data_IF_382279187078
#
_entry.id   IF_382279187078
#
_cell.length_a   1.000
_cell.length_b   1.000
_cell.length_c   1.000
_cell.angle_alpha   90.00
_cell.angle_beta   90.00
_cell.angle_gamma   90.00
#
_symmetry.space_group_name_H-M   'P 1'
#
loop_
_entity.id
_entity.type
_entity.pdbx_description
1 polymer ?
#
# COMPACT_ATOMS: atom_id res chain seq x y z
N UNK A 1 -9.02 3.76 7.03
CA UNK A 1 -9.68 4.99 6.44
C UNK A 1 -10.27 6.00 7.62
N UNK A 2 -9.84 6.82 7.75
CA UNK A 2 -10.04 7.78 8.83
C UNK A 2 -11.18 8.04 8.93
N UNK A 3 -12.17 7.45 8.38
CA UNK A 3 -13.63 8.03 8.93
C UNK A 3 -14.29 6.85 9.26
N UNK A 4 -13.87 5.34 8.56
CA UNK A 4 -14.26 4.21 8.80
C UNK A 4 -13.42 3.21 9.46
N UNK A 5 -11.68 3.15 9.89
CA UNK A 5 -11.56 2.22 9.81
C UNK A 5 -10.53 2.49 11.65
N UNK A 6 -10.48 1.76 12.15
CA UNK A 6 -9.44 1.33 13.34
C UNK A 6 -8.29 2.07 12.93
N UNK A 7 -7.34 2.39 13.91
CA UNK A 7 -5.77 2.74 13.98
C UNK A 7 -5.03 1.30 13.43
N UNK A 8 -3.97 1.41 12.37
CA UNK A 8 -3.36 0.44 12.17
C UNK A 8 -2.58 -0.31 13.20
N UNK A 9 -2.07 0.67 13.77
CA UNK A 9 -0.65 -0.21 14.61
C UNK A 9 -1.33 -0.07 16.22
N UNK A 10 -2.04 0.19 16.50
CA UNK A 10 -2.75 -0.43 17.92
C UNK A 10 -3.21 -1.80 17.16
N UNK A 11 -3.86 -1.90 16.36
CA UNK A 11 -5.10 -3.12 16.13
C UNK A 11 -4.06 -4.12 15.85
N UNK A 12 -2.42 -4.55 14.54
CA UNK A 12 -1.78 -5.20 14.62
C UNK A 12 -1.18 -5.43 15.92
N UNK A 13 -0.83 -4.44 16.95
CA UNK A 13 -0.07 -4.95 17.81
C UNK A 13 -1.17 -5.96 18.82
N UNK A 14 -2.30 -5.34 18.76
CA UNK A 14 -3.85 -6.63 19.44
C UNK A 14 -3.18 -7.71 19.28
N UNK A 15 -3.99 -8.00 17.82
CA UNK A 15 -3.78 -9.19 16.71
C UNK A 15 -2.03 -9.95 16.91
N UNK A 16 -1.53 -9.35 17.02
CA UNK A 16 0.12 -9.92 17.26
C UNK A 16 0.26 -11.40 17.59
N UNK A 17 -0.50 -11.60 19.32
CA UNK A 17 -0.45 -12.46 19.75
C UNK A 17 -0.90 -13.96 19.25
N UNK A 18 -2.10 -13.94 18.84
CA UNK A 18 -2.93 -14.26 18.05
C UNK A 18 -2.40 -15.28 17.33
N UNK A 19 -1.82 -14.58 16.34
CA UNK A 19 -0.92 -14.83 14.98
C UNK A 19 0.04 -15.49 15.06
N UNK A 20 0.51 -16.29 14.47
CA UNK A 20 1.83 -17.20 14.75
C UNK A 20 2.66 -17.43 13.13
N UNK A 21 1.58 -17.97 12.07
CA UNK A 21 2.54 -18.39 10.65
C UNK A 21 2.49 -17.27 9.42
N UNK A 22 1.77 -16.11 10.16
CA UNK A 22 1.56 -15.19 8.77
C UNK A 22 2.34 -13.90 8.98
N UNK A 23 2.44 -13.45 8.07
CA UNK A 23 3.60 -11.78 8.17
C UNK A 23 2.13 -10.80 7.95
N UNK A 24 2.52 -9.61 8.86
CA UNK A 24 1.65 -8.27 8.68
C UNK A 24 1.88 -7.36 7.94
N UNK A 25 1.34 -7.01 6.78
CA UNK A 25 1.24 -5.97 6.07
C UNK A 25 0.72 -4.59 7.02
N UNK A 26 1.24 -3.83 7.63
CA UNK A 26 0.54 -2.54 8.01
C UNK A 26 0.63 -1.61 7.61
N UNK A 27 -0.22 -0.77 7.18
CA UNK A 27 -0.49 0.48 6.41
C UNK A 27 -0.05 1.59 7.41
N UNK A 28 0.59 2.21 6.53
CA UNK A 28 1.11 3.48 7.75
C UNK A 28 0.66 4.86 6.45
N UNK A 29 0.43 5.78 6.94
CA UNK A 29 0.29 7.65 6.13
C UNK A 29 1.61 8.35 6.55
N UNK A 30 2.42 8.74 5.48
CA UNK A 30 3.17 9.40 5.45
C UNK A 30 3.13 10.88 6.02
N UNK A 31 3.47 10.62 7.38
CA UNK A 31 3.04 12.33 8.14
C UNK A 31 2.19 12.33 8.95
N UNK A 32 1.49 11.22 9.43
CA UNK A 32 0.48 10.97 10.80
C UNK A 32 1.26 11.44 11.88
N UNK A 33 2.29 10.01 11.66
CA UNK A 33 3.29 10.40 13.46
C UNK A 33 4.72 11.05 12.83
N UNK A 34 4.74 11.83 13.84
CA UNK A 34 6.46 11.76 13.66
C UNK A 34 7.74 11.03 12.89
N UNK A 35 8.16 10.68 12.26
CA UNK A 35 9.15 9.81 11.48
C UNK A 35 10.01 8.80 12.66
N UNK A 36 10.87 9.34 13.63
CA UNK A 36 11.68 9.33 14.07
C UNK A 36 10.79 8.36 15.85
N UNK A 37 9.25 8.57 16.04
CA UNK A 37 8.34 7.97 16.71
C UNK A 37 7.84 6.78 16.18
N UNK A 38 7.12 6.98 14.90
CA UNK A 38 6.90 5.93 13.94
C UNK A 38 8.03 4.70 13.79
N UNK A 39 9.11 5.47 13.67
CA UNK A 39 10.35 4.06 13.42
C UNK A 39 10.56 3.11 14.93
N UNK A 40 10.48 3.98 15.66
CA UNK A 40 10.49 3.39 17.15
C UNK A 40 8.95 2.69 17.25
N UNK A 41 8.26 3.02 16.86
CA UNK A 41 6.36 1.99 17.20
C UNK A 41 6.78 0.97 16.40
N UNK A 42 7.07 0.96 15.00
CA UNK A 42 7.44 -0.11 13.84
C UNK A 42 8.12 -1.11 14.69
N UNK A 43 9.67 -0.82 15.39
CA UNK A 43 10.75 -1.77 15.93
C UNK A 43 9.69 -2.79 17.32
N UNK A 44 9.04 -1.67 17.75
CA UNK A 44 8.49 -2.27 19.22
C UNK A 44 7.29 -3.45 18.27
N UNK A 45 6.62 -3.32 17.59
CA UNK A 45 5.94 -3.95 16.75
C UNK A 45 6.42 -4.83 15.97
N UNK A 46 7.38 -5.16 15.31
CA UNK A 46 8.72 -5.91 14.96
C UNK A 46 8.88 -6.79 15.85
N UNK A 47 9.14 -7.06 17.37
CA UNK A 47 9.36 -7.82 18.12
C UNK A 47 8.30 -8.54 18.40
N UNK A 48 7.27 -7.50 18.71
CA UNK A 48 6.71 -8.40 19.07
C UNK A 48 5.66 -9.60 18.21
N UNK A 49 5.98 -9.24 16.95
CA UNK A 49 5.89 -10.03 15.67
C UNK A 49 6.81 -10.97 15.27
N UNK A 50 7.92 -10.97 16.22
CA UNK A 50 9.07 -11.98 16.09
C UNK A 50 9.83 -11.67 13.99
N UNK A 51 9.44 -10.71 13.88
CA UNK A 51 10.13 -10.29 12.46
C UNK A 51 9.13 -10.64 11.28
N UNK A 52 7.88 -10.83 11.37
CA UNK A 52 6.57 -10.55 10.48
C UNK A 52 6.10 -9.52 10.09
N UNK A 53 6.36 -8.20 10.76
CA UNK A 53 6.19 -6.60 10.11
C UNK A 53 6.13 -6.77 8.90
N UNK A 54 5.95 -6.40 8.08
CA UNK A 54 6.43 -5.83 6.83
C UNK A 54 5.14 -4.43 6.59
N UNK A 55 5.30 -3.24 6.43
CA UNK A 55 4.74 -1.58 6.17
C UNK A 55 4.61 -1.31 4.67
N UNK A 56 3.38 -1.12 4.57
CA UNK A 56 3.18 -0.60 3.23
C UNK A 56 2.81 1.12 3.60
N UNK A 57 3.92 1.48 2.80
CA UNK A 57 3.85 2.92 2.78
C UNK A 57 2.42 3.63 2.37
N UNK A 58 2.15 4.54 2.49
CA UNK A 58 0.81 5.27 2.05
C UNK A 58 1.46 6.78 1.76
N UNK A 59 1.28 7.43 0.48
CA UNK A 59 1.64 8.52 0.24
C UNK A 59 0.12 9.14 -0.20
N UNK A 60 -0.63 9.88 0.95
CA UNK A 60 -1.73 10.53 0.48
C UNK A 60 -1.60 11.68 1.55
N UNK A 61 -2.82 12.44 1.30
CA UNK A 61 -2.97 13.49 1.83
C UNK A 61 -3.75 13.25 3.44
N UNK A 62 -2.97 13.74 4.57
CA UNK A 62 -3.44 14.09 5.92
C UNK A 62 -4.78 14.33 6.07
N UNK A 63 -5.89 14.16 6.78
CA UNK A 63 -7.35 14.67 7.02
C UNK A 63 -7.06 16.38 6.84
N UNK A 64 -7.73 17.02 6.01
CA UNK A 64 -7.54 18.82 6.34
C UNK A 64 -6.21 18.78 5.38
N UNK A 65 -5.76 18.47 5.20
CA UNK A 65 -4.28 18.82 4.19
C UNK A 65 -4.47 18.19 2.58
N UNK A 66 -4.31 19.72 1.80
CA UNK A 66 -4.41 19.50 0.16
C UNK A 66 -2.68 19.93 0.10
N UNK A 67 -1.81 18.46 -0.16
CA UNK A 67 -0.21 18.55 -0.77
C UNK A 67 -0.87 18.48 -2.22
N UNK A 68 0.12 19.23 -2.71
CA UNK A 68 0.50 18.72 -4.38
C UNK A 68 1.21 17.14 -3.95
N UNK A 69 0.73 16.39 -5.67
CA UNK A 69 1.26 14.82 -5.53
C UNK A 69 2.42 14.71 -5.24
N UNK A 70 3.29 15.81 -6.02
CA UNK A 70 4.87 15.87 -5.57
C UNK A 70 5.21 16.27 -4.12
N UNK A 71 4.74 16.82 -3.48
CA UNK A 71 5.09 17.08 -2.36
C UNK A 71 4.56 16.01 -0.88
N UNK A 72 3.62 15.15 -1.45
CA UNK A 72 3.07 14.00 -0.66
C UNK A 72 4.08 12.95 -1.24
N UNK A 73 5.04 12.87 -2.21
CA UNK A 73 5.92 11.89 -2.19
C UNK A 73 7.48 12.32 -1.87
N UNK A 74 7.61 13.61 -1.93
CA UNK A 74 8.78 13.89 -1.38
C UNK A 74 8.54 13.76 0.34
N UNK A 75 7.69 13.91 0.55
CA UNK A 75 7.08 13.80 2.42
C UNK A 75 7.35 12.02 2.89
N UNK A 76 6.94 11.35 1.92
CA UNK A 76 7.18 10.12 1.75
C UNK A 76 8.31 9.29 1.53
N UNK A 77 9.20 10.40 0.53
CA UNK A 77 10.79 9.82 0.59
C UNK A 77 11.29 10.30 1.78
N UNK A 78 11.24 11.78 2.36
CA UNK A 78 11.77 11.35 3.41
C UNK A 78 11.44 11.20 4.50
N UNK A 79 10.02 10.59 4.94
CA UNK A 79 10.09 9.30 6.08
C UNK A 79 11.03 8.10 6.23
N UNK A 80 10.67 7.72 4.20
CA UNK A 80 11.42 6.51 4.27
C UNK A 80 12.85 6.31 5.04
N UNK A 81 13.54 7.51 4.39
CA UNK A 81 14.81 7.97 4.60
C UNK A 81 15.02 7.65 5.85
N UNK A 82 14.10 8.85 6.81
CA UNK A 82 14.80 8.65 8.12
C UNK A 82 14.55 7.66 9.41
N UNK A 83 12.95 6.45 8.81
CA UNK A 83 13.09 5.47 9.28
C UNK A 83 14.50 4.20 9.12
N UNK A 84 14.85 4.22 7.77
CA UNK A 84 15.82 3.86 7.37
C UNK A 84 17.18 3.67 8.14
N UNK A 85 17.59 5.08 8.24
CA UNK A 85 18.51 5.69 9.35
C UNK A 85 17.92 5.24 10.77
N UNK A 86 17.10 6.06 11.40
CA UNK A 86 16.61 4.96 12.20
C UNK A 86 17.05 3.58 13.22
N UNK A 87 16.86 2.98 12.17
CA UNK A 87 16.93 1.16 12.37
C UNK A 87 18.47 1.16 11.64
N UNK A 88 19.20 1.53 11.18
CA UNK A 88 20.57 1.37 10.78
C UNK A 88 21.78 1.97 11.63
N UNK A 89 21.55 3.20 11.73
CA UNK A 89 22.39 4.29 12.34
C UNK A 89 22.63 4.56 13.65
N UNK A 90 23.27 5.08 14.76
CA UNK A 90 23.80 5.51 15.97
C UNK A 90 22.50 6.94 16.18
N UNK A 91 22.84 7.69 15.01
CA UNK A 91 21.81 9.03 14.82
C UNK A 91 21.57 9.32 13.39
N UNK A 92 20.54 9.91 13.45
CA UNK A 92 19.46 10.24 12.44
C UNK A 92 20.17 12.03 12.59
N UNK A 93 20.75 12.34 11.50
CA UNK A 93 21.14 13.21 11.12
C UNK A 93 20.10 13.78 9.01
N UNK A 94 19.10 14.56 9.55
CA UNK A 94 18.19 14.95 8.83
C UNK A 94 18.00 16.38 8.19
N UNK A 95 17.78 16.90 7.31
CA UNK A 95 17.87 18.29 6.69
C UNK A 95 16.99 18.08 5.20
N UNK A 96 16.11 17.64 5.53
CA UNK A 96 14.93 17.64 4.35
C UNK A 96 13.85 18.86 3.91
N UNK A 97 12.44 18.98 2.94
CA UNK A 97 11.43 20.01 3.34
C UNK A 97 11.22 19.63 4.29
N UNK A 98 10.34 18.80 4.84
CA UNK A 98 9.56 18.17 5.63
C UNK A 98 10.04 18.26 7.36
N UNK A 99 11.28 17.68 6.97
CA UNK A 99 11.57 17.13 8.62
C UNK A 99 12.94 17.90 8.26
N UNK A 100 13.62 18.34 9.52
CA UNK A 100 14.87 18.97 9.75
C UNK A 100 15.10 18.93 11.27
N UNK A 101 16.20 17.58 11.74
CA UNK A 101 16.31 17.39 12.97
C UNK A 101 17.78 16.60 12.67
N UNK A 102 18.75 16.60 14.47
CA UNK A 102 19.93 15.45 14.50
C UNK A 102 19.48 15.24 15.88
N UNK A 103 19.23 13.96 15.70
CA UNK A 103 18.64 13.05 17.43
C UNK A 103 19.31 11.40 17.37
N UNK A 104 19.97 11.28 18.61
CA UNK A 104 20.60 9.84 18.68
C UNK A 104 19.07 8.58 18.32
N UNK A 105 19.40 7.84 17.78
CA UNK A 105 18.31 6.83 17.52
C UNK A 105 18.42 6.22 18.63
N UNK A 106 16.94 5.31 18.95
CA UNK A 106 16.57 4.71 19.92
C UNK A 106 16.85 3.14 19.80
N UNK A 107 18.06 3.02 20.90
CA UNK A 107 18.69 1.77 20.73
C UNK A 107 17.87 0.79 20.64
N UNK A 108 16.79 0.35 21.01
CA UNK A 108 16.08 -0.82 20.35
C UNK A 108 15.99 -0.78 18.80
N UNK A 109 16.69 -1.71 18.18
CA UNK A 109 16.31 -1.71 16.49
C UNK A 109 15.57 -2.73 16.34
N UNK A 110 14.94 -2.77 15.06
CA UNK A 110 14.08 -3.79 14.89
C UNK A 110 14.49 -4.72 15.26
N UNK A 111 13.61 -6.08 15.03
CA UNK A 111 13.97 -7.60 15.52
C UNK A 111 14.68 -7.95 13.70
N UNK A 112 14.18 -7.43 12.71
CA UNK A 112 14.58 -8.02 11.51
C UNK A 112 15.76 -6.75 11.03
N UNK A 113 16.94 -7.43 11.03
CA UNK A 113 17.88 -6.87 10.58
C UNK A 113 17.94 -5.58 8.96
N UNK A 114 17.59 -4.39 9.20
CA UNK A 114 17.46 -3.17 8.46
C UNK A 114 16.07 -2.78 8.63
N UNK A 115 15.59 -3.37 9.45
CA UNK A 115 13.68 -3.09 9.32
C UNK A 115 13.32 -3.94 8.96
N UNK A 116 11.66 -4.07 8.88
CA UNK A 116 10.72 -4.32 8.33
C UNK A 116 10.64 -4.19 6.66
N UNK A 117 10.52 -4.94 5.96
CA UNK A 117 10.53 -4.59 4.34
C UNK A 117 9.26 -3.60 4.00
N UNK A 118 9.25 -3.04 3.26
CA UNK A 118 8.65 -1.54 2.81
C UNK A 118 7.97 -1.69 1.28
N UNK A 119 6.90 -2.08 1.45
CA UNK A 119 5.51 -1.59 0.50
C UNK A 119 5.62 -0.68 -0.10
N UNK A 120 5.09 -0.65 -1.23
CA UNK A 120 4.35 0.76 -1.51
C UNK A 120 3.96 -0.12 -2.95
N UNK A 121 2.86 1.02 -3.28
CA UNK A 121 1.41 0.85 -4.27
C UNK A 121 1.54 2.38 -4.93
N UNK A 122 1.91 2.17 -6.41
CA UNK A 122 1.04 3.75 -7.16
C UNK A 122 2.05 3.32 -8.30
N UNK A 123 0.85 4.23 -9.10
CA UNK A 123 1.59 4.16 -10.84
C UNK A 123 1.83 5.32 -11.77
N UNK A 124 1.77 6.50 -10.83
CA UNK A 124 1.89 7.47 -11.76
C UNK A 124 3.60 7.71 -10.99
N UNK A 125 4.33 7.98 -12.30
CA UNK A 125 6.32 8.28 -12.31
C UNK A 125 6.70 8.92 -11.38
N UNK A 126 6.12 9.58 -10.01
CA UNK A 126 6.85 9.82 -8.77
C UNK A 126 6.73 8.78 -7.84
N UNK A 127 5.85 8.02 -8.14
CA UNK A 127 5.62 6.86 -7.40
C UNK A 127 6.25 5.48 -7.52
N UNK A 128 6.34 5.37 -8.89
CA UNK A 128 7.61 4.80 -9.33
C UNK A 128 8.86 4.12 -8.92
N UNK A 129 8.76 6.21 -9.05
CA UNK A 129 10.51 6.49 -9.26
C UNK A 129 10.49 6.32 -7.35
N UNK A 130 10.04 6.59 -6.54
CA UNK A 130 10.18 6.61 -5.11
C UNK A 130 10.33 4.85 -4.58
N UNK A 131 9.19 3.63 -5.24
CA UNK A 131 9.44 2.62 -4.93
C UNK A 131 10.74 2.14 -5.21
N UNK A 132 10.93 2.41 -6.53
CA UNK A 132 12.19 1.83 -7.41
C UNK A 132 13.57 1.93 -6.65
N UNK A 133 13.70 3.55 -5.49
CA UNK A 133 14.93 4.27 -4.68
C UNK A 133 14.76 3.46 -3.54
N UNK A 134 13.57 3.44 -2.91
CA UNK A 134 13.35 3.16 -1.95
C UNK A 134 12.70 2.05 -0.66
N UNK A 135 11.86 1.01 -1.58
CA UNK A 135 10.74 0.07 -1.58
C UNK A 135 11.77 -1.09 -1.69
N UNK A 136 10.91 -2.43 -0.92
CA UNK A 136 11.43 -3.72 -1.50
C UNK A 136 10.59 -4.10 -2.03
N UNK A 137 9.09 -4.43 -2.64
CA UNK A 137 8.13 -4.28 -2.96
C UNK A 137 7.49 -3.67 -3.14
N UNK A 138 7.19 -3.38 -4.84
CA UNK A 138 6.42 -2.96 -5.61
C UNK A 138 4.95 -3.89 -5.64
N UNK A 139 4.17 -2.90 -4.67
CA UNK A 139 2.57 -3.33 -4.40
C UNK A 139 1.34 -3.19 -5.81
N UNK A 140 0.98 -4.06 -6.62
CA UNK A 140 0.08 -4.09 -7.89
C UNK A 140 -1.22 -4.07 -7.69
N UNK A 141 -2.08 -3.48 -7.73
CA UNK A 141 -3.25 -3.39 -8.15
C UNK A 141 -4.13 -4.39 -9.04
N UNK A 142 -4.77 -5.44 -9.54
CA UNK A 142 -5.25 -6.19 -10.72
C UNK A 142 -5.35 -5.30 -11.64
N UNK A 143 -4.70 -5.99 -12.69
CA UNK A 143 -4.86 -5.14 -14.28
C UNK A 143 -4.89 -6.67 -15.11
N UNK A 144 -5.06 -6.26 -16.33
CA UNK A 144 -4.90 -7.70 -17.11
C UNK A 144 -2.75 -8.39 -17.12
N UNK A 145 -2.59 -9.26 -17.81
CA UNK A 145 -1.59 -10.15 -17.68
C UNK A 145 -0.21 -9.33 -18.24
N UNK A 146 -0.58 -8.52 -19.36
CA UNK A 146 0.21 -7.42 -20.41
C UNK A 146 0.62 -6.56 -19.18
N UNK A 147 -0.67 -5.79 -18.97
CA UNK A 147 -0.23 -4.49 -18.26
C UNK A 147 0.27 -4.85 -17.12
N UNK A 148 0.14 -5.91 -16.30
CA UNK A 148 1.53 -6.49 -15.26
C UNK A 148 2.71 -6.57 -15.72
N UNK A 149 3.31 -7.39 -16.51
CA UNK A 149 3.81 -7.76 -16.90
C UNK A 149 5.14 -6.36 -17.40
N UNK A 150 4.19 -5.42 -17.78
CA UNK A 150 5.00 -4.16 -18.56
C UNK A 150 5.19 -3.32 -17.25
N UNK A 151 4.34 -3.66 -16.28
CA UNK A 151 4.77 -2.96 -15.23
C UNK A 151 5.97 -3.22 -14.16
N UNK A 152 5.81 -4.24 -14.27
CA UNK A 152 7.09 -5.33 -13.77
C UNK A 152 8.36 -5.25 -14.50
N UNK A 153 8.46 -5.19 -15.39
CA UNK A 153 9.71 -4.66 -16.51
C UNK A 153 10.03 -3.18 -16.55
N UNK A 154 9.25 -1.90 -16.55
CA UNK A 154 9.61 -0.97 -16.09
C UNK A 154 9.78 -0.57 -14.40
N UNK A 155 9.67 -1.59 -13.71
CA UNK A 155 9.98 -1.20 -12.30
C UNK A 155 11.30 -1.98 -12.32
N UNK A 156 11.52 -3.38 -12.17
CA UNK A 156 12.50 -3.33 -12.82
C UNK A 156 13.76 -2.76 -13.47
N UNK A 157 13.60 -1.95 -14.46
CA UNK A 157 14.70 -0.85 -15.16
C UNK A 157 14.84 -0.10 -14.27
N UNK A 158 14.02 0.74 -13.56
CA UNK A 158 13.75 1.89 -12.94
C UNK A 158 14.86 1.38 -11.64
N UNK A 159 14.54 0.26 -10.71
CA UNK A 159 15.44 -0.40 -9.65
C UNK A 159 16.51 -0.58 -10.01
N UNK A 160 17.09 -1.44 -11.53
CA UNK A 160 17.97 -1.45 -11.63
C UNK A 160 19.41 -0.23 -11.78
N UNK A 161 18.87 1.40 -12.13
CA UNK A 161 19.47 2.29 -11.83
C UNK A 161 20.11 2.71 -10.76
N UNK A 162 19.25 2.12 -9.56
CA UNK A 162 19.63 2.49 -8.08
C UNK A 162 20.40 1.17 -7.91
N UNK A 163 20.96 0.88 -8.52
CA UNK A 163 21.43 -0.80 -8.14
C UNK A 163 20.69 -1.87 -6.92
N UNK A 164 19.57 -1.63 -7.56
CA UNK A 164 18.40 -2.28 -6.78
C UNK A 164 17.57 -3.08 -7.29
N UNK A 165 16.90 -4.59 -6.79
CA UNK A 165 16.20 -5.16 -6.90
C UNK A 165 14.94 -5.28 -6.05
N UNK A 166 13.58 -5.39 -6.74
CA UNK A 166 12.34 -4.77 -5.90
C UNK A 166 11.26 -5.76 -6.23
N UNK A 167 10.98 -6.50 -5.36
CA UNK A 167 9.95 -7.42 -5.16
C UNK A 167 8.55 -7.48 -5.82
N UNK A 168 7.74 -7.86 -6.17
CA UNK A 168 6.46 -7.81 -6.89
C UNK A 168 5.61 -8.62 -5.73
N UNK A 169 4.33 -7.47 -5.44
CA UNK A 169 2.96 -8.03 -4.71
C UNK A 169 1.91 -7.58 -5.62
N UNK A 170 0.94 -8.57 -5.82
CA UNK A 170 -0.44 -8.41 -6.46
C UNK A 170 -1.49 -8.33 -5.20
N UNK A 171 -2.25 -7.29 -4.97
CA UNK A 171 -3.07 -7.19 -4.07
C UNK A 171 -4.66 -7.72 -5.00
N UNK A 172 -5.24 -8.91 -4.71
CA UNK A 172 -6.57 -9.23 -5.01
C UNK A 172 -7.16 -9.08 -4.49
N UNK A 173 -8.97 -9.50 -4.87
CA UNK A 173 -9.67 -10.54 -4.48
C UNK A 173 -9.88 -11.55 -4.52
N UNK A 174 -9.86 -12.42 -3.92
CA UNK A 174 -10.09 -14.22 -4.11
C UNK A 174 -11.34 -14.61 -3.61
N UNK A 175 -12.11 -15.10 -4.71
CA UNK A 175 -13.24 -15.84 -4.55
C UNK A 175 -12.75 -17.66 -5.02
N UNK A 176 -12.47 -18.53 -3.61
CA UNK A 176 -12.48 -19.65 -3.66
C UNK A 176 -13.78 -20.80 -3.59
N UNK A 177 -14.13 -21.35 -4.21
CA UNK A 177 -14.89 -22.71 -4.55
C UNK A 177 -14.52 -23.92 -4.86
N UNK A 178 -15.40 -24.79 -4.81
CA UNK A 178 -15.08 -26.59 -5.48
C UNK A 178 -14.77 -26.57 -7.00
N UNK A 179 -15.77 -25.33 -7.47
CA UNK A 179 -16.12 -25.34 -8.94
C UNK A 179 -15.79 -23.61 -9.47
N UNK A 180 -15.43 -23.52 -10.74
CA UNK A 180 -15.52 -22.21 -11.28
C UNK A 180 -16.61 -21.48 -10.94
N UNK A 181 -17.64 -22.20 -11.45
CA UNK A 181 -19.24 -22.12 -11.84
C UNK A 181 -19.66 -21.61 -10.19
N UNK A 182 -19.37 -22.30 -9.24
CA UNK A 182 -19.79 -21.88 -7.72
C UNK A 182 -19.08 -20.39 -7.11
N UNK A 183 -17.75 -20.22 -8.00
CA UNK A 183 -16.93 -19.36 -7.48
C UNK A 183 -17.68 -17.93 -7.80
N UNK A 184 -18.14 -18.01 -9.14
CA UNK A 184 -18.51 -16.77 -10.38
C UNK A 184 -19.74 -16.55 -9.36
N UNK A 185 -21.16 -17.63 -9.39
CA UNK A 185 -22.10 -17.23 -8.47
C UNK A 185 -21.79 -17.04 -6.98
N UNK A 186 -20.94 -17.24 -6.40
CA UNK A 186 -20.84 -16.29 -4.87
C UNK A 186 -20.40 -14.73 -5.52
N UNK A 187 -19.30 -14.90 -6.30
CA UNK A 187 -19.06 -13.26 -6.24
C UNK A 187 -20.47 -12.37 -6.73
N UNK A 188 -21.31 -13.03 -7.75
CA UNK A 188 -21.89 -12.30 -8.19
C UNK A 188 -23.14 -11.96 -7.46
N UNK A 189 -23.21 -13.13 -6.25
CA UNK A 189 -24.24 -12.87 -5.00
C UNK A 189 -23.74 -11.82 -3.69
N UNK A 190 -22.55 -11.89 -3.66
CA UNK A 190 -21.52 -10.13 -2.83
C UNK A 190 -22.03 -8.67 -3.36
N UNK A 191 -22.07 -8.96 -4.44
CA UNK A 191 -22.72 -7.39 -5.46
C UNK A 191 -24.39 -7.50 -5.51
N UNK A 192 -24.98 -8.45 -5.68
CA UNK A 192 -26.43 -8.26 -5.88
C UNK A 192 -26.98 -7.43 -5.20
N UNK A 193 -27.35 -7.37 -4.10
CA UNK A 193 -28.00 -6.29 -3.20
C UNK A 193 -27.32 -5.15 -3.13
N UNK A 194 -25.94 -4.64 -4.17
CA UNK A 194 -25.28 -3.52 -3.49
C UNK A 194 -26.19 -1.95 -4.53
N UNK A 195 -26.47 -1.05 -3.45
CA UNK A 195 -27.01 -0.04 -4.02
C UNK A 195 -26.00 0.96 -4.88
N UNK A 196 -25.97 0.97 -6.12
CA UNK A 196 -25.29 1.57 -6.72
C UNK A 196 -24.84 3.33 -6.79
N UNK A 197 -25.95 3.98 -6.10
CA UNK A 197 -25.54 5.18 -5.92
C UNK A 197 -25.09 5.48 -4.32
N UNK A 198 -24.97 4.34 -3.62
CA UNK A 198 -24.51 4.41 -1.93
C UNK A 198 -23.03 3.81 -2.73
N UNK A 199 -22.92 2.81 -3.31
CA UNK A 199 -21.43 2.84 -3.94
C UNK A 199 -20.64 3.98 -4.34
N UNK A 200 -21.11 4.69 -5.00
CA UNK A 200 -20.63 6.09 -6.15
C UNK A 200 -20.34 7.23 -4.91
N UNK A 201 -21.83 7.36 -3.91
CA UNK A 201 -20.87 7.92 -2.51
C UNK A 201 -20.11 7.83 -1.78
N UNK A 202 -19.68 6.48 -1.63
CA UNK A 202 -18.58 6.26 -0.77
C UNK A 202 -16.99 6.32 -1.72
N UNK A 203 -17.63 6.07 -2.78
CA UNK A 203 -16.03 6.25 -3.57
C UNK A 203 -15.69 7.72 -4.09
N UNK A 204 -16.42 8.98 -3.82
CA UNK A 204 -16.31 9.94 -3.86
C UNK A 204 -15.73 10.54 -2.94
N UNK A 205 -16.36 10.12 -1.81
CA UNK A 205 -15.57 10.48 -0.21
C UNK A 205 -14.28 9.69 0.01
N UNK A 206 -13.79 8.73 -0.67
CA UNK A 206 -12.36 8.42 -0.34
C UNK A 206 -11.54 9.57 -1.02
N UNK A 207 -10.59 9.73 0.16
CA UNK A 207 -9.09 10.48 0.38
C UNK A 207 -8.35 10.22 -1.12
N UNK A 208 -8.47 9.22 -2.04
CA UNK A 208 -7.94 8.80 -3.19
C UNK A 208 -8.32 8.59 -4.38
N UNK A 209 -9.97 9.39 -4.65
CA UNK A 209 -10.67 8.99 -5.59
C UNK A 209 -10.04 9.29 -6.60
N UNK A 210 -9.01 10.38 -6.34
CA UNK A 210 -8.51 11.59 -7.50
C UNK A 210 -7.79 11.03 -8.15
N UNK A 211 -7.08 9.48 -7.56
CA UNK A 211 -5.64 8.86 -7.82
C UNK A 211 -5.15 8.55 -9.08
N UNK A 212 -4.22 8.39 -9.84
CA UNK A 212 -3.64 8.09 -11.08
C UNK A 212 -4.31 6.81 -10.92
N UNK A 213 -3.98 5.38 -10.02
CA UNK A 213 -4.64 3.92 -9.76
C UNK A 213 -6.34 4.19 -9.70
N UNK A 214 -6.86 4.77 -8.98
CA UNK A 214 -8.13 4.81 -9.18
C UNK A 214 -9.00 5.11 -10.81
N UNK A 215 -7.94 6.35 -11.29
CA UNK A 215 -8.44 6.43 -12.67
C UNK A 215 -8.30 5.21 -13.59
N UNK A 216 -7.18 3.90 -13.51
CA UNK A 216 -6.80 2.73 -14.29
C UNK A 216 -7.82 2.44 -14.17
N UNK A 217 -8.09 1.71 -12.30
CA UNK A 217 -9.01 1.12 -12.12
C UNK A 217 -10.52 1.34 -12.41
N UNK A 218 -10.93 2.41 -13.12
CA UNK A 218 -12.31 2.89 -13.47
C UNK A 218 -11.93 2.47 -15.07
N UNK A 219 -11.11 2.68 -15.49
CA UNK A 219 -10.73 2.57 -17.35
C UNK A 219 -10.88 1.05 -17.75
N UNK A 220 -10.01 0.12 -16.80
CA UNK A 220 -10.71 -1.28 -16.71
C UNK A 220 -12.10 -1.43 -16.97
N UNK A 221 -12.54 -1.13 -15.93
CA UNK A 221 -14.02 -1.45 -15.76
C UNK A 221 -14.53 -0.89 -16.74
N UNK A 222 -14.06 0.09 -17.26
CA UNK A 222 -15.36 0.61 -18.51
C UNK A 222 -14.91 -0.36 -19.70
N UNK A 223 -13.82 -1.15 -19.96
CA UNK A 223 -13.74 -2.17 -20.96
C UNK A 223 -13.91 -3.65 -20.33
N UNK A 224 -14.75 -3.70 -19.39
CA UNK A 224 -14.84 -5.16 -19.34
C UNK A 224 -16.33 -5.63 -20.22
N UNK A 225 -16.52 -6.41 -19.96
CA UNK A 225 -17.34 -7.20 -20.69
C UNK A 225 -19.04 -7.09 -20.02
N UNK A 226 -19.93 -7.84 -20.61
CA UNK A 226 -21.49 -7.29 -19.31
C UNK A 226 -21.65 -7.61 -18.34
N UNK A 227 -20.89 -8.99 -18.24
CA UNK A 227 -20.92 -9.80 -17.49
C UNK A 227 -19.41 -9.42 -15.91
N UNK A 228 -18.81 -8.21 -16.30
CA UNK A 228 -17.49 -7.40 -15.58
C UNK A 228 -16.50 -7.92 -15.89
N UNK A 229 -16.04 -9.08 -16.78
CA UNK A 229 -15.09 -9.55 -17.10
C UNK A 229 -13.98 -8.65 -18.08
N UNK A 230 -12.95 -8.88 -17.71
CA UNK A 230 -11.56 -8.03 -18.85
C UNK A 230 -10.83 -9.31 -19.64
N UNK A 231 -10.52 -10.24 -18.60
CA UNK A 231 -9.76 -10.97 -19.03
C UNK A 231 -10.85 -12.71 -17.86
N UNK A 232 -10.27 -13.92 -18.26
CA UNK A 232 -11.15 -15.32 -18.10
C UNK A 232 -11.35 -15.13 -16.50
N UNK A 233 -10.13 -14.78 -15.80
CA UNK A 233 -10.00 -14.44 -14.30
C UNK A 233 -10.06 -13.33 -13.66
N UNK A 234 -10.58 -12.06 -14.43
CA UNK A 234 -10.43 -10.76 -13.89
C UNK A 234 -11.55 -10.53 -13.89
N UNK A 235 -12.13 -10.56 -13.21
CA UNK A 235 -13.28 -10.01 -12.90
C UNK A 235 -13.56 -8.97 -12.19
N UNK A 236 -14.49 -7.74 -12.45
CA UNK A 236 -14.66 -6.41 -11.88
C UNK A 236 -15.57 -5.95 -11.01
N UNK A 237 -16.38 -6.91 -10.64
CA UNK A 237 -17.63 -6.50 -10.20
C UNK A 237 -17.08 -5.92 -8.71
N UNK A 238 -16.35 -6.36 -8.15
CA UNK A 238 -16.53 -5.85 -6.77
C UNK A 238 -16.02 -4.24 -6.51
N UNK A 239 -15.39 -3.84 -7.84
CA UNK A 239 -15.22 -2.41 -8.33
C UNK A 239 -16.42 -1.56 -8.76
N UNK A 240 -17.46 -2.15 -8.62
CA UNK A 240 -18.43 -1.65 -8.35
C UNK A 240 -19.11 -0.77 -6.96
N UNK A 241 -18.61 -1.51 -5.96
CA UNK A 241 -18.80 -1.54 -4.38
C UNK A 241 -18.17 -0.25 -3.73
N UNK A 242 -16.77 -0.01 -4.23
CA UNK A 242 -15.98 0.93 -3.90
C UNK A 242 -14.68 1.03 -4.38
N UNK A 243 -14.01 2.57 -4.55
CA UNK A 243 -12.79 2.97 -4.88
C UNK A 243 -11.77 2.25 -4.56
N UNK A 244 -10.34 1.67 -4.77
CA UNK A 244 -9.47 0.91 -4.72
C UNK A 244 -9.85 -0.15 -4.83
N UNK A 245 -10.54 -0.98 -4.96
CA UNK A 245 -11.14 -1.95 -5.16
C UNK A 245 -10.89 -2.96 -7.03
N UNK A 246 -10.23 -2.76 -7.39
CA UNK A 246 -10.69 -2.66 -8.99
C UNK A 246 -11.24 -3.96 -9.19
N UNK A 247 -10.36 -4.96 -9.15
CA UNK A 247 -10.93 -7.00 -9.66
C UNK A 247 -10.46 -7.48 -8.27
#
# INVERSE_FOLDING_TARGET
>A
SYQVGQDTLPFVSAVSPMIENINILAAIRCGEIHPPMLARTLSTIDHILKGRLTVNIISSNLPGEELSSQDRYQRSREVIEILKQAWSKEEINFNGQFYKFKLPTNPVKPYQNGGPLLYFGGYSPPAVDLCAEHCDVYLMWPETEDNLRNLMENMSLKAAKYKRKVDFGLRVHVVVRDTEEEAREYAESIISKLDLGVGQELKDRALDAKSYGVKRQKKMRDQSSSDGYVEPHLWTGIGKARSGCGA
#
